data_IF_171230653148
#
_entry.id   IF_171230653148
#
_cell.length_a   1.000
_cell.length_b   1.000
_cell.length_c   1.000
_cell.angle_alpha   90.00
_cell.angle_beta   90.00
_cell.angle_gamma   90.00
#
_symmetry.space_group_name_H-M   'P 1'
#
loop_
_entity.id
_entity.type
_entity.pdbx_description
1 polymer ?
#
# COMPACT_ATOMS: atom_id res chain seq x y z
N UNK A 1 -0.25 44.43 7.58
CA UNK A 1 -0.56 45.83 7.90
C UNK A 1 0.17 46.45 6.73
N UNK A 2 -0.03 47.54 5.68
CA UNK A 2 0.48 47.96 5.34
C UNK A 2 -0.29 49.22 4.32
N UNK A 3 0.03 50.39 5.08
CA UNK A 3 -0.99 51.65 4.66
C UNK A 3 -0.29 52.42 4.08
N UNK A 4 -1.22 52.76 2.51
CA UNK A 4 -0.27 53.96 1.72
C UNK A 4 -1.10 54.66 1.84
N UNK A 5 -0.56 56.21 2.57
CA UNK A 5 -1.56 57.55 2.36
C UNK A 5 -0.73 58.49 1.69
N UNK A 6 -2.01 59.19 1.06
CA UNK A 6 -1.71 59.87 -0.09
C UNK A 6 -2.43 61.21 0.60
N UNK A 7 -1.87 62.39 1.15
CA UNK A 7 -2.37 63.49 1.49
C UNK A 7 -1.92 64.52 0.11
N UNK A 8 -2.96 66.02 0.13
CA UNK A 8 -2.66 67.21 -0.54
C UNK A 8 -4.07 67.31 -1.16
N UNK A 9 -4.31 68.64 -1.14
CA UNK A 9 -4.09 69.66 -1.03
C UNK A 9 -4.87 71.21 -0.83
N UNK A 10 -4.88 71.80 -0.17
CA UNK A 10 -5.10 73.47 -0.51
C UNK A 10 -7.19 73.68 -1.38
N UNK A 11 -7.61 74.29 -0.52
CA UNK A 11 -8.99 75.05 -1.43
C UNK A 11 -9.92 75.65 -0.78
N UNK A 12 -9.91 77.02 -0.40
CA UNK A 12 -10.74 77.68 0.49
C UNK A 12 -12.26 78.28 -0.35
N UNK A 13 -13.52 77.61 -0.12
CA UNK A 13 -14.30 78.15 -0.82
C UNK A 13 -15.60 77.82 -0.01
N UNK A 14 -16.30 78.84 0.95
CA UNK A 14 -17.57 79.22 1.64
C UNK A 14 -18.50 78.23 1.69
N UNK A 15 -18.83 77.47 2.10
CA UNK A 15 -20.13 76.36 2.56
C UNK A 15 -21.35 77.52 2.48
N UNK A 16 -21.62 77.32 1.72
CA UNK A 16 -23.85 77.69 1.91
C UNK A 16 -24.27 76.34 2.21
N UNK A 17 -25.12 76.82 3.57
CA UNK A 17 -26.29 75.65 4.21
C UNK A 17 -26.63 74.77 3.53
N UNK A 18 -26.40 73.35 3.59
CA UNK A 18 -27.37 71.91 3.15
C UNK A 18 -26.99 71.22 2.09
N UNK A 19 -25.62 70.95 1.89
CA UNK A 19 -25.45 69.80 0.68
C UNK A 19 -24.61 68.77 1.28
N UNK A 20 -25.02 67.50 1.92
CA UNK A 20 -24.37 66.62 2.78
C UNK A 20 -23.73 66.07 1.33
N UNK A 21 -22.31 66.48 1.20
CA UNK A 21 -21.45 65.71 0.41
C UNK A 21 -21.30 64.04 0.49
N UNK A 22 -21.47 63.69 -1.08
CA UNK A 22 -21.71 61.79 -0.96
C UNK A 22 -20.38 61.17 0.31
N UNK A 23 -20.38 60.40 0.87
CA UNK A 23 -19.69 59.80 1.65
C UNK A 23 -18.93 58.43 0.22
N UNK A 24 -17.57 58.97 -0.26
CA UNK A 24 -16.87 57.90 -1.13
C UNK A 24 -16.18 56.73 -0.33
N UNK A 25 -17.46 55.59 -0.47
CA UNK A 25 -16.88 54.34 0.31
C UNK A 25 -15.70 54.18 -0.58
N UNK A 26 -14.37 53.71 0.60
CA UNK A 26 -12.72 53.20 -0.52
C UNK A 26 -13.32 51.56 -1.01
N UNK A 27 -13.13 51.84 -2.18
CA UNK A 27 -12.82 50.01 -2.67
C UNK A 27 -11.58 49.35 -2.20
N UNK A 28 -10.89 49.52 -1.28
CA UNK A 28 -10.11 49.01 -0.91
C UNK A 28 -10.20 47.08 -1.24
N UNK A 29 -9.72 46.66 -2.15
CA UNK A 29 -10.34 45.05 -2.15
C UNK A 29 -9.29 44.47 -1.37
N UNK A 30 -10.03 43.71 -0.30
CA UNK A 30 -9.23 43.04 0.91
C UNK A 30 -8.58 41.35 0.30
N UNK A 31 -7.63 41.30 -0.64
CA UNK A 31 -7.28 40.15 -1.13
C UNK A 31 -7.20 38.96 -0.02
N UNK A 32 -7.30 38.94 1.20
CA UNK A 32 -7.63 37.78 2.08
C UNK A 32 -8.22 36.99 2.13
N UNK A 33 -9.52 36.74 1.60
CA UNK A 33 -10.29 35.84 0.88
C UNK A 33 -9.44 35.21 -0.26
N UNK A 34 -8.59 35.76 -1.09
CA UNK A 34 -7.77 35.16 -2.68
C UNK A 34 -6.45 34.60 -1.76
N UNK A 35 -6.22 35.01 -0.55
CA UNK A 35 -4.73 34.64 -0.21
C UNK A 35 -4.96 33.12 0.62
N UNK A 36 -5.96 33.07 0.95
CA UNK A 36 -6.44 31.72 1.92
C UNK A 36 -6.96 30.62 0.99
N UNK A 37 -7.51 30.68 0.24
CA UNK A 37 -7.94 30.00 -0.91
C UNK A 37 -6.45 29.23 -1.61
N UNK A 38 -5.48 30.17 -2.13
CA UNK A 38 -4.38 29.74 -2.35
C UNK A 38 -3.54 28.53 -1.28
N UNK A 39 -3.69 29.09 0.16
CA UNK A 39 -2.82 28.15 0.69
C UNK A 39 -3.51 26.81 1.38
N UNK A 40 -5.20 26.98 1.14
CA UNK A 40 -5.67 25.34 1.29
C UNK A 40 -5.63 24.82 0.36
N UNK A 41 -5.31 25.48 -1.00
CA UNK A 41 -4.52 24.40 -1.98
C UNK A 41 -3.68 23.44 -2.12
N UNK A 42 -2.36 24.58 -1.06
CA UNK A 42 -1.03 24.09 -1.11
C UNK A 42 -1.52 23.01 0.06
N UNK A 43 -2.28 23.08 0.81
CA UNK A 43 -1.65 22.20 2.30
C UNK A 43 -2.64 20.92 1.31
N UNK A 44 -3.60 21.26 0.90
CA UNK A 44 -4.71 19.69 0.40
C UNK A 44 -3.55 18.92 -0.50
N UNK A 45 -2.50 20.07 -1.68
CA UNK A 45 -1.66 19.19 -2.60
C UNK A 45 -0.70 18.44 -1.71
N UNK A 46 -0.46 18.92 -0.91
CA UNK A 46 1.03 18.56 -0.01
C UNK A 46 0.42 17.44 0.91
N UNK A 47 -1.04 17.99 1.25
CA UNK A 47 -1.22 16.32 2.18
C UNK A 47 -1.65 14.89 1.29
N UNK A 48 -2.26 15.29 -0.10
CA UNK A 48 -3.01 14.35 -0.99
C UNK A 48 -1.64 13.91 -1.67
N UNK A 49 -0.37 14.52 -1.83
CA UNK A 49 1.18 14.00 -2.35
C UNK A 49 1.48 13.17 -1.38
N UNK A 50 1.03 13.42 0.18
CA UNK A 50 2.17 12.93 0.94
C UNK A 50 1.72 11.39 0.82
N UNK A 51 0.48 11.07 1.00
CA UNK A 51 -0.20 9.56 0.94
C UNK A 51 -0.03 9.00 -0.54
N UNK A 52 0.56 9.45 -1.72
CA UNK A 52 0.75 8.61 -2.35
C UNK A 52 2.15 8.06 -3.04
N UNK A 53 2.77 8.09 -1.78
CA UNK A 53 4.13 7.10 -2.21
C UNK A 53 3.37 5.46 -1.87
N UNK A 54 3.60 4.56 -2.96
CA UNK A 54 3.24 3.63 -2.68
C UNK A 54 4.34 2.59 -2.01
N UNK A 55 4.13 2.19 -0.91
CA UNK A 55 5.12 1.18 0.26
C UNK A 55 5.67 -0.15 -0.87
N UNK A 56 6.32 0.64 -2.16
CA UNK A 56 7.20 -0.63 -2.63
C UNK A 56 8.13 -1.50 -1.39
N UNK A 57 6.91 -2.90 -1.35
CA UNK A 57 7.84 -3.94 -0.47
C UNK A 57 9.58 -4.05 -0.64
N UNK A 58 10.22 -3.00 0.18
CA UNK A 58 11.66 -3.27 0.51
C UNK A 58 11.87 -4.09 0.47
N UNK A 59 12.20 -5.16 -0.27
CA UNK A 59 12.57 -6.98 -0.45
C UNK A 59 13.92 -6.85 -0.25
N UNK A 60 14.78 -6.15 1.13
CA UNK A 60 15.99 -6.52 1.79
C UNK A 60 15.91 -8.04 2.20
N UNK A 61 16.20 -8.74 1.23
CA UNK A 61 16.57 -10.05 1.62
C UNK A 61 18.48 -9.88 2.02
N UNK A 62 18.83 -10.98 3.15
CA UNK A 62 20.45 -10.35 3.12
C UNK A 62 20.95 -10.91 1.47
N UNK A 63 22.19 -10.40 1.64
CA UNK A 63 23.25 -10.74 0.22
C UNK A 63 24.10 -12.51 0.30
N UNK A 64 23.43 -13.25 0.53
CA UNK A 64 24.36 -14.06 1.12
C UNK A 64 24.26 -15.36 -0.11
N UNK A 65 24.70 -15.01 -1.48
CA UNK A 65 24.44 -15.84 -2.30
C UNK A 65 25.13 -15.02 -3.64
N UNK A 66 26.40 -15.69 -3.48
CA UNK A 66 27.13 -14.90 -4.77
C UNK A 66 26.81 -15.28 -6.14
N UNK A 67 25.55 -15.41 -6.76
CA UNK A 67 25.13 -15.76 -7.39
C UNK A 67 23.70 -15.22 -8.25
N UNK A 68 23.53 -14.06 -9.03
CA UNK A 68 22.09 -13.65 -9.19
C UNK A 68 21.30 -14.22 -9.75
N UNK A 69 21.32 -15.65 -10.18
CA UNK A 69 20.45 -16.70 -10.86
C UNK A 69 19.46 -17.31 -9.32
N UNK A 70 20.45 -17.78 -8.90
CA UNK A 70 20.04 -18.43 -7.55
C UNK A 70 18.81 -17.31 -6.52
N UNK A 71 19.81 -16.42 -6.56
CA UNK A 71 18.77 -15.65 -5.90
C UNK A 71 17.28 -14.78 -5.92
N UNK A 72 17.19 -15.14 -7.59
CA UNK A 72 15.97 -14.90 -8.28
C UNK A 72 15.14 -16.28 -8.27
N UNK A 73 15.38 -17.43 -8.25
CA UNK A 73 14.98 -18.85 -7.66
C UNK A 73 14.67 -18.40 -6.31
N UNK A 74 15.29 -18.07 -5.49
CA UNK A 74 15.07 -17.87 -3.82
C UNK A 74 13.82 -17.32 -3.97
N UNK A 75 14.29 -16.01 -4.41
CA UNK A 75 13.06 -14.80 -4.18
C UNK A 75 11.75 -15.64 -4.82
N UNK A 76 11.34 -16.06 -6.23
CA UNK A 76 10.21 -17.07 -6.06
C UNK A 76 9.53 -17.79 -4.97
N UNK A 77 10.55 -18.81 -4.50
CA UNK A 77 10.58 -19.60 -3.95
C UNK A 77 9.38 -19.52 -2.45
N UNK A 78 9.66 -18.43 -1.80
CA UNK A 78 9.02 -17.91 -0.74
C UNK A 78 7.48 -16.90 -1.48
N UNK A 79 7.71 -17.05 -2.53
CA UNK A 79 6.27 -15.78 -2.80
C UNK A 79 4.86 -16.72 -3.15
N UNK A 80 3.68 -16.68 -2.16
CA UNK A 80 2.28 -16.99 -2.62
C UNK A 80 1.76 -15.91 -2.81
N UNK A 81 1.13 -15.87 -4.22
CA UNK A 81 -0.21 -14.79 -4.62
C UNK A 81 -1.16 -15.37 -4.67
N UNK A 82 -2.14 -14.74 -3.78
CA UNK A 82 -3.24 -15.28 -3.84
C UNK A 82 -4.43 -13.77 -4.69
N UNK A 83 -5.11 -14.81 -5.54
CA UNK A 83 -6.47 -13.92 -5.90
C UNK A 83 -7.44 -14.35 -5.74
N UNK A 84 -8.40 -13.32 -5.60
CA UNK A 84 -10.33 -13.42 -5.37
C UNK A 84 -10.91 -13.43 -6.04
N UNK A 85 -11.38 -14.63 -6.46
CA UNK A 85 -12.53 -14.37 -7.70
C UNK A 85 -14.05 -14.33 -7.24
N UNK A 86 -15.02 -14.56 -8.12
CA UNK A 86 -16.43 -14.46 -8.07
C UNK A 86 -16.56 -16.00 -7.16
N UNK A 87 -17.61 -15.45 -6.44
CA UNK A 87 -18.32 -16.85 -5.50
C UNK A 87 -17.63 -17.51 -4.12
N UNK A 88 -16.68 -16.96 -3.70
CA UNK A 88 -15.98 -17.09 -2.44
C UNK A 88 -14.92 -18.24 -3.35
N UNK A 89 -14.84 -18.26 -4.67
CA UNK A 89 -13.19 -19.18 -5.39
C UNK A 89 -12.18 -18.43 -4.94
N UNK A 90 -11.42 -18.92 -4.87
CA UNK A 90 -9.82 -18.38 -4.53
C UNK A 90 -8.61 -19.15 -5.38
N UNK A 91 -7.89 -18.30 -5.96
CA UNK A 91 -6.84 -18.97 -7.08
C UNK A 91 -5.85 -18.33 -5.99
N UNK A 92 -4.54 -19.74 -6.63
CA UNK A 92 -3.96 -19.35 -6.08
C UNK A 92 -2.25 -19.96 -6.95
N UNK A 93 -1.11 -19.49 -6.44
CA UNK A 93 0.08 -20.35 -7.28
C UNK A 93 1.12 -19.35 -6.51
N UNK A 94 2.41 -20.28 -6.71
CA UNK A 94 3.22 -19.95 -5.91
C UNK A 94 4.76 -19.97 -6.85
N UNK A 95 5.38 -18.61 -6.63
CA UNK A 95 6.38 -17.74 -7.14
C UNK A 95 6.31 -17.77 -8.16
N UNK A 96 6.72 -17.50 -9.83
CA UNK A 96 6.03 -17.42 -10.74
C UNK A 96 5.27 -18.10 -11.48
N UNK A 97 4.12 -17.45 -12.22
CA UNK A 97 2.96 -17.99 -12.50
C UNK A 97 3.45 -18.64 -14.09
N UNK A 98 3.50 -19.98 -14.18
CA UNK A 98 4.27 -20.73 -15.24
C UNK A 98 2.47 -21.23 -16.18
N UNK A 99 2.57 -21.38 -17.45
CA UNK A 99 1.37 -21.41 -18.01
C UNK A 99 2.22 -21.68 -19.38
N UNK A 100 2.47 -23.08 -19.27
CA UNK A 100 3.57 -23.48 -20.06
C UNK A 100 3.49 -25.00 -20.51
N UNK A 101 3.16 -25.57 -21.93
CA UNK A 101 2.79 -26.77 -21.87
C UNK A 101 3.62 -27.70 -20.80
N UNK A 102 4.61 -27.49 -20.14
CA UNK A 102 4.96 -28.27 -19.28
C UNK A 102 4.33 -28.21 -17.64
N UNK A 103 3.78 -27.88 -17.63
CA UNK A 103 2.95 -27.24 -15.97
C UNK A 103 2.33 -26.10 -15.95
N UNK A 104 1.20 -26.25 -15.25
CA UNK A 104 0.76 -25.51 -14.34
C UNK A 104 0.75 -25.37 -13.25
N UNK A 105 1.35 -24.02 -12.50
CA UNK A 105 0.86 -24.65 -11.16
C UNK A 105 -0.37 -23.37 -10.45
N UNK A 106 -1.15 -22.95 -11.44
CA UNK A 106 -2.36 -22.47 -10.95
C UNK A 106 -3.26 -23.48 -10.39
N UNK A 107 -3.81 -23.11 -9.31
CA UNK A 107 -4.36 -23.84 -8.25
C UNK A 107 -5.45 -23.36 -7.89
N UNK A 108 -6.70 -23.55 -7.89
CA UNK A 108 -8.51 -23.33 -7.11
C UNK A 108 -8.43 -23.61 -5.80
N UNK A 109 -8.90 -23.07 -5.46
CA UNK A 109 -9.75 -23.79 -3.63
C UNK A 109 -10.98 -22.84 -3.52
N UNK A 110 -11.52 -23.37 -2.41
CA UNK A 110 -12.51 -22.10 -1.76
C UNK A 110 -11.70 -21.33 -0.33
N UNK A 111 -12.05 -20.64 -0.59
CA UNK A 111 -11.99 -19.44 0.90
C UNK A 111 -11.75 -20.27 2.23
N UNK A 112 -12.50 -21.38 2.45
CA UNK A 112 -12.35 -22.12 4.11
C UNK A 112 -11.24 -23.13 3.56
N UNK A 113 -10.40 -22.74 2.70
CA UNK A 113 -9.30 -24.25 2.87
C UNK A 113 -8.29 -23.22 2.50
N UNK A 114 -8.20 -21.84 2.43
CA UNK A 114 -6.76 -20.92 2.36
C UNK A 114 -6.11 -20.76 3.32
N UNK A 115 -6.94 -21.22 4.78
CA UNK A 115 -5.87 -21.16 5.90
C UNK A 115 -4.95 -22.34 5.89
N UNK A 116 -5.06 -23.34 5.53
CA UNK A 116 -4.05 -24.57 5.21
C UNK A 116 -3.08 -24.11 4.32
N UNK A 117 -3.56 -23.89 3.34
CA UNK A 117 -2.69 -23.15 2.21
C UNK A 117 -1.47 -22.35 2.48
N UNK A 118 -2.12 -21.51 3.58
CA UNK A 118 -0.89 -20.03 3.81
C UNK A 118 0.02 -20.98 5.03
N UNK A 119 -0.56 -22.30 5.99
CA UNK A 119 -0.08 -22.51 7.26
C UNK A 119 1.26 -23.77 5.96
N UNK A 120 0.64 -24.71 5.22
CA UNK A 120 1.39 -25.34 4.52
C UNK A 120 2.80 -24.76 4.46
N UNK A 121 2.29 -23.43 3.15
CA UNK A 121 3.63 -22.69 2.73
C UNK A 121 4.15 -22.20 3.52
N UNK A 122 3.52 -21.45 5.01
CA UNK A 122 4.75 -20.74 5.60
C UNK A 122 5.76 -21.97 6.27
N UNK A 123 4.83 -23.35 6.68
CA UNK A 123 6.06 -24.24 7.33
C UNK A 123 6.66 -24.94 5.98
N UNK A 124 6.60 -24.88 5.11
CA UNK A 124 7.71 -24.84 3.65
C UNK A 124 9.00 -24.15 3.96
N UNK A 125 8.78 -22.70 3.61
CA UNK A 125 9.64 -21.52 3.78
C UNK A 125 10.28 -21.68 4.85
N UNK A 126 9.59 -21.92 6.12
CA UNK A 126 10.52 -22.41 7.55
C UNK A 126 11.07 -23.41 7.36
N UNK A 127 10.79 -24.54 6.92
CA UNK A 127 11.89 -25.99 6.88
C UNK A 127 13.27 -25.39 5.89
N UNK A 128 12.55 -24.83 5.17
CA UNK A 128 14.25 -24.46 3.80
C UNK A 128 15.16 -23.41 4.38
N UNK A 129 14.62 -22.33 5.63
CA UNK A 129 15.44 -21.13 6.15
C UNK A 129 16.56 -21.61 7.15
N UNK A 130 17.47 -21.41 6.54
CA UNK A 130 19.48 -21.48 6.52
C UNK A 130 19.03 -20.26 7.99
N UNK A 131 19.39 -20.94 8.84
CA UNK A 131 19.65 -20.22 10.48
C UNK A 131 20.30 -19.18 10.08
N UNK A 132 20.32 -18.21 10.39
CA UNK A 132 20.85 -16.71 9.76
C UNK A 132 20.87 -15.96 11.32
N UNK A 133 22.59 -16.49 12.16
CA UNK A 133 22.55 -15.90 13.40
C UNK A 133 22.16 -13.90 13.23
N UNK A 134 23.07 -13.78 12.24
CA UNK A 134 22.77 -12.04 11.67
C UNK A 134 21.13 -11.41 12.23
N UNK A 135 20.43 -12.15 11.58
CA UNK A 135 18.66 -11.73 12.02
C UNK A 135 18.48 -11.87 13.35
N UNK A 136 18.62 -12.62 14.00
CA UNK A 136 18.14 -12.44 15.39
C UNK A 136 19.19 -11.68 16.08
N UNK A 137 20.74 -11.51 16.01
CA UNK A 137 21.64 -10.39 16.72
C UNK A 137 21.05 -8.72 16.12
N UNK A 138 20.84 -8.95 15.00
CA UNK A 138 20.17 -7.03 14.74
C UNK A 138 18.59 -7.22 15.09
N UNK A 139 18.02 -8.48 15.35
CA UNK A 139 15.96 -7.99 15.65
C UNK A 139 16.87 -7.37 17.51
N UNK A 140 17.94 -8.59 18.09
CA UNK A 140 17.95 -8.06 19.72
C UNK A 140 18.17 -6.56 20.12
N UNK A 141 19.56 -6.02 18.80
CA UNK A 141 20.20 -4.55 19.28
C UNK A 141 18.80 -3.86 19.11
N UNK A 142 17.69 -3.85 18.46
CA UNK A 142 16.93 -3.20 18.06
C UNK A 142 15.85 -3.44 19.25
N UNK A 143 15.51 -4.28 19.79
CA UNK A 143 15.15 -4.71 21.11
C UNK A 143 15.43 -4.32 22.60
N UNK A 144 16.78 -4.49 22.47
CA UNK A 144 16.95 -3.85 23.46
C UNK A 144 17.55 -2.41 23.68
N UNK A 145 17.44 -1.48 22.49
CA UNK A 145 17.11 -0.03 22.69
C UNK A 145 15.60 0.14 22.77
N UNK A 146 14.26 -0.41 22.35
CA UNK A 146 12.70 -0.67 23.00
C UNK A 146 12.86 -1.11 24.35
N UNK A 147 13.50 -1.71 25.27
CA UNK A 147 13.14 -1.43 26.33
C UNK A 147 12.74 -2.72 26.99
N UNK A 148 12.28 -3.82 25.56
CA UNK A 148 11.20 -5.06 26.10
C UNK A 148 12.18 -6.18 25.80
N UNK A 149 12.42 -6.44 27.17
CA UNK A 149 13.22 -7.76 27.58
C UNK A 149 12.54 -9.21 27.78
N UNK A 150 12.85 -10.46 27.45
CA UNK A 150 12.15 -11.27 27.45
C UNK A 150 11.18 -11.90 26.51
N UNK A 151 9.82 -10.43 26.82
CA UNK A 151 8.72 -11.51 26.67
C UNK A 151 8.21 -12.02 25.38
N UNK A 152 9.05 -11.61 23.93
CA UNK A 152 8.86 -11.62 22.38
C UNK A 152 9.64 -12.47 21.79
N UNK A 153 10.60 -13.06 22.44
CA UNK A 153 12.32 -13.88 21.95
C UNK A 153 11.75 -14.87 20.43
N UNK A 154 11.12 -15.58 20.69
CA UNK A 154 10.16 -16.73 20.20
C UNK A 154 9.22 -16.14 18.63
N UNK A 155 8.52 -15.04 19.17
CA UNK A 155 7.89 -14.01 18.04
C UNK A 155 9.32 -13.19 17.18
N UNK A 156 10.11 -12.84 17.64
CA UNK A 156 11.48 -12.54 16.99
C UNK A 156 12.22 -13.69 16.41
N UNK A 157 12.27 -14.67 16.77
CA UNK A 157 12.92 -15.85 15.58
C UNK A 157 12.13 -16.21 14.70
N UNK A 158 10.56 -15.98 14.91
CA UNK A 158 9.39 -16.75 13.85
C UNK A 158 9.94 -15.60 12.36
N UNK A 159 10.18 -14.66 13.41
CA UNK A 159 9.85 -13.16 12.61
C UNK A 159 11.20 -13.45 11.00
N UNK A 160 12.12 -13.94 11.73
CA UNK A 160 13.86 -14.33 10.77
C UNK A 160 13.10 -15.57 10.02
N UNK A 161 12.38 -16.48 10.53
CA UNK A 161 12.63 -18.01 9.90
C UNK A 161 11.29 -17.49 8.42
N UNK A 162 10.50 -16.29 9.02
CA UNK A 162 9.69 -16.40 7.66
C UNK A 162 9.72 -15.37 6.93
N UNK A 163 11.35 -15.02 7.12
CA UNK A 163 11.77 -13.45 6.07
C UNK A 163 11.67 -13.76 4.70
N UNK A 164 11.67 -14.98 4.46
CA UNK A 164 11.52 -15.29 2.34
C UNK A 164 9.88 -15.27 2.31
N UNK A 165 9.02 -15.29 3.36
CA UNK A 165 7.33 -15.60 3.05
C UNK A 165 6.95 -14.38 2.82
N UNK A 166 6.30 -13.83 1.58
CA UNK A 166 5.30 -12.77 0.95
C UNK A 166 4.43 -13.35 0.22
N UNK A 167 3.06 -12.89 0.80
CA UNK A 167 2.09 -13.20 0.74
C UNK A 167 1.40 -11.71 -0.32
N UNK A 168 1.31 -12.23 -2.00
CA UNK A 168 0.58 -11.44 -2.50
C UNK A 168 -1.01 -11.39 -2.76
N UNK A 169 -1.64 -10.27 -2.16
CA UNK A 169 -3.45 -10.80 -2.41
C UNK A 169 -3.69 -9.61 -3.44
N UNK A 170 -4.35 -9.87 -4.22
CA UNK A 170 -4.85 -9.48 -5.38
C UNK A 170 -6.33 -9.71 -5.67
N UNK A 171 -7.34 -8.62 -5.30
CA UNK A 171 -8.57 -9.12 -5.58
C UNK A 171 -9.22 -8.54 -6.99
N UNK A 172 -10.06 -9.34 -7.31
CA UNK A 172 -10.64 -9.39 -8.88
C UNK A 172 -11.74 -8.23 -8.45
N UNK A 173 -12.21 -7.46 -9.82
CA UNK A 173 -12.94 -6.90 -9.42
C UNK A 173 -14.99 -7.86 -9.27
N UNK A 174 -14.53 -8.51 -9.37
CA UNK A 174 -15.89 -9.57 -9.05
C UNK A 174 -15.72 -9.84 -7.68
N UNK A 175 -14.92 -10.24 -6.89
CA UNK A 175 -14.35 -10.39 -5.57
C UNK A 175 -15.25 -9.58 -4.81
N UNK A 176 -15.92 -10.49 -3.61
CA UNK A 176 -16.81 -9.55 -2.62
C UNK A 176 -15.57 -8.62 -1.78
N UNK A 177 -16.38 -7.52 -1.12
CA UNK A 177 -15.40 -6.89 0.10
C UNK A 177 -15.13 -7.89 1.33
N UNK A 178 -16.14 -8.78 1.82
CA UNK A 178 -16.07 -9.74 2.97
C UNK A 178 -14.86 -10.68 2.38
N UNK A 179 -14.46 -10.81 1.22
CA UNK A 179 -13.84 -12.07 0.91
C UNK A 179 -12.73 -11.40 0.96
N UNK A 180 -11.95 -9.86 0.75
CA UNK A 180 -10.94 -9.36 0.79
C UNK A 180 -10.68 -9.43 2.43
N UNK A 181 -11.47 -8.94 3.66
CA UNK A 181 -11.33 -8.83 4.59
C UNK A 181 -11.05 -10.35 5.45
N UNK A 182 -11.81 -11.03 4.77
CA UNK A 182 -11.65 -12.53 5.12
C UNK A 182 -10.19 -12.69 5.28
N UNK A 183 -9.42 -12.67 4.09
CA UNK A 183 -8.55 -12.93 3.77
C UNK A 183 -7.56 -12.17 4.59
N UNK A 184 -7.52 -11.17 4.89
CA UNK A 184 -6.69 -9.73 6.09
C UNK A 184 -7.13 -10.56 7.04
N UNK A 185 -7.85 -11.04 7.80
CA UNK A 185 -8.03 -11.75 9.20
C UNK A 185 -7.25 -13.03 8.90
N UNK A 186 -7.00 -13.85 7.82
CA UNK A 186 -6.52 -15.12 7.56
C UNK A 186 -5.08 -14.80 7.92
N UNK A 187 -4.52 -13.38 7.01
CA UNK A 187 -2.80 -13.00 6.96
C UNK A 187 -2.82 -12.85 8.99
N UNK A 188 -3.55 -12.12 9.42
CA UNK A 188 -3.41 -11.81 11.39
C UNK A 188 -3.64 -13.38 11.64
N UNK A 189 -4.39 -14.32 11.58
CA UNK A 189 -4.55 -15.32 11.82
C UNK A 189 -3.60 -16.52 11.83
N UNK A 190 -3.04 -16.08 10.74
CA UNK A 190 -1.57 -17.36 10.22
C UNK A 190 -0.40 -16.38 10.89
N UNK A 191 -0.46 -15.58 11.16
CA UNK A 191 0.76 -14.55 11.59
C UNK A 191 1.89 -14.53 10.28
N UNK A 192 1.26 -14.08 9.26
CA UNK A 192 2.07 -13.86 8.47
C UNK A 192 2.57 -12.53 7.98
N UNK A 193 4.11 -12.20 8.22
CA UNK A 193 4.46 -10.65 8.56
C UNK A 193 4.55 -10.22 7.26
N UNK A 194 4.29 -10.86 6.08
CA UNK A 194 4.98 -9.80 4.84
C UNK A 194 3.66 -10.17 4.01
N UNK A 195 3.14 -8.90 3.76
CA UNK A 195 1.77 -9.30 2.58
C UNK A 195 1.55 -8.20 2.15
N UNK A 196 0.89 -8.23 0.92
CA UNK A 196 0.82 -6.68 0.42
C UNK A 196 -0.25 -7.05 -0.86
N UNK A 197 -1.46 -6.19 -0.57
CA UNK A 197 -2.36 -5.90 -1.73
C UNK A 197 -2.32 -5.05 -3.20
N UNK A 198 -2.37 -5.92 -3.95
CA UNK A 198 -1.68 -5.32 -5.80
C UNK A 198 -3.23 -5.91 -6.54
N UNK A 199 -3.15 -4.72 -7.55
CA UNK A 199 -3.88 -4.80 -9.11
C UNK A 199 -3.76 -6.22 -9.60
N UNK A 200 -4.68 -7.07 -9.74
CA UNK A 200 -4.73 -8.26 -11.06
C UNK A 200 -3.71 -7.97 -12.40
N UNK A 201 -3.25 -8.75 -12.70
CA UNK A 201 -2.73 -8.10 -14.17
C UNK A 201 -3.35 -9.08 -15.05
N UNK A 202 -3.42 -8.18 -16.26
CA UNK A 202 -4.95 -8.95 -17.57
C UNK A 202 -4.40 -10.30 -17.53
N UNK A 203 -3.45 -10.96 -17.81
CA UNK A 203 -3.11 -12.71 -18.02
C UNK A 203 -3.54 -13.37 -17.30
N UNK A 204 -3.50 -12.98 -15.97
CA UNK A 204 -4.46 -13.39 -14.64
C UNK A 204 -5.53 -13.46 -14.71
N UNK A 205 -6.18 -12.71 -15.02
CA UNK A 205 -7.35 -11.88 -14.83
C UNK A 205 -7.95 -13.43 -15.89
N UNK A 206 -7.72 -13.51 -16.92
CA UNK A 206 -7.96 -13.93 -18.36
C UNK A 206 -8.02 -15.73 -17.66
N UNK A 207 -7.03 -16.02 -16.95
CA UNK A 207 -6.78 -17.44 -16.66
C UNK A 207 -7.89 -17.90 -15.86
N UNK A 208 -8.36 -16.64 -14.76
CA UNK A 208 -9.36 -17.16 -13.69
C UNK A 208 -11.03 -16.94 -14.64
N UNK A 209 -11.06 -16.16 -15.23
CA UNK A 209 -12.36 -16.49 -16.50
C UNK A 209 -12.17 -17.62 -17.30
N UNK A 210 -11.18 -18.09 -17.88
CA UNK A 210 -11.28 -19.71 -18.38
C UNK A 210 -11.60 -20.48 -17.31
N UNK A 211 -10.69 -20.24 -15.82
CA UNK A 211 -10.84 -21.29 -14.92
C UNK A 211 -12.68 -21.23 -14.33
N UNK A 212 -13.45 -20.15 -14.41
CA UNK A 212 -14.57 -19.78 -14.05
C UNK A 212 -15.60 -20.67 -15.33
N UNK A 213 -15.15 -20.91 -16.74
CA UNK A 213 -16.04 -21.21 -17.59
C UNK A 213 -16.66 -20.06 -18.28
N UNK A 214 -15.90 -19.26 -18.01
CA UNK A 214 -16.03 -17.44 -19.16
C UNK A 214 -15.39 -17.61 -20.35
N UNK A 215 -15.84 -17.41 -21.38
CA UNK A 215 -15.38 -17.52 -22.60
C UNK A 215 -14.31 -16.01 -22.53
N UNK A 216 -13.22 -16.02 -23.00
CA UNK A 216 -11.95 -15.43 -22.96
C UNK A 216 -12.04 -13.69 -23.47
N UNK A 217 -12.86 -12.99 -22.90
CA UNK A 217 -13.90 -11.61 -23.43
C UNK A 217 -12.72 -10.61 -23.97
N UNK A 218 -12.63 -10.71 -25.38
CA UNK A 218 -11.98 -9.68 -26.43
C UNK A 218 -11.72 -8.10 -25.90
N UNK A 219 -10.66 -7.64 -25.06
CA UNK A 219 -10.80 -6.33 -25.00
C UNK A 219 -11.02 -5.83 -26.13
N UNK A 220 -11.88 -4.36 -25.62
CA UNK A 220 -11.53 -3.64 -26.69
C UNK A 220 -11.31 -1.94 -26.10
#
# INVERSE_FOLDING_TARGET
>A
MASIDSGGDGGHHKKGRGVKKAKKLSTRIDMTPMVDLGFLLITFFIFTTTMSSPTALKLNVPKDTDKPEEQNKAKESGALTIMLGKGNNVYYYEGQLKVDATGNNFKAAKMGDIRKIILDKKADVISRYRRDQACIDKKMGDWRQKGIEGKYLKDAEESCEQEDLVVVIKPTEEATYKNTVDILDEMTICRVLKYAMVKIAPAEYELIKVTEGGTPGTQK
#
